data_IF_721057612152
#
_entry.id   IF_721057612152
#
_cell.length_a   1.000
_cell.length_b   1.000
_cell.length_c   1.000
_cell.angle_alpha   90.00
_cell.angle_beta   90.00
_cell.angle_gamma   90.00
#
_symmetry.space_group_name_H-M   'P 1'
#
loop_
_entity.id
_entity.type
_entity.pdbx_description
1 polymer ?
#
# COMPACT_ATOMS: atom_id res chain seq x y z
N UNK A 1 41.20 18.55 -95.44
CA UNK A 1 42.68 18.02 -95.19
C UNK A 1 42.49 18.12 -93.35
N UNK A 2 42.61 16.83 -92.97
CA UNK A 2 42.17 16.14 -91.79
C UNK A 2 42.73 16.75 -90.98
N UNK A 3 42.29 16.24 -89.69
CA UNK A 3 43.09 16.32 -88.22
C UNK A 3 42.17 15.43 -87.14
N UNK A 4 41.81 14.13 -87.13
CA UNK A 4 41.50 13.71 -85.95
C UNK A 4 42.05 14.18 -84.51
N UNK A 5 41.29 14.45 -83.35
CA UNK A 5 41.99 14.31 -82.25
C UNK A 5 40.88 13.40 -81.36
N UNK A 6 41.68 12.73 -80.78
CA UNK A 6 40.27 11.69 -79.99
C UNK A 6 41.08 11.99 -78.33
N UNK A 7 39.57 12.01 -78.17
CA UNK A 7 39.76 12.09 -76.56
C UNK A 7 39.51 11.27 -75.46
N UNK A 8 40.34 10.53 -74.84
CA UNK A 8 40.02 9.63 -73.56
C UNK A 8 38.78 10.67 -72.82
N UNK A 9 38.06 9.83 -72.48
CA UNK A 9 37.30 10.05 -71.34
C UNK A 9 37.54 8.95 -70.09
N UNK A 10 38.03 9.27 -69.17
CA UNK A 10 38.57 9.00 -67.85
C UNK A 10 37.17 8.50 -66.97
N UNK A 11 36.53 7.56 -67.03
CA UNK A 11 35.60 7.58 -66.05
C UNK A 11 35.76 7.08 -64.30
N UNK A 12 35.27 8.41 -63.41
CA UNK A 12 35.85 7.95 -62.08
C UNK A 12 34.61 7.64 -61.79
N UNK A 13 34.18 6.41 -61.39
CA UNK A 13 33.44 5.58 -60.63
C UNK A 13 33.93 6.16 -58.98
N UNK A 14 33.01 6.90 -58.45
CA UNK A 14 32.70 7.23 -56.89
C UNK A 14 31.92 5.93 -56.39
N UNK A 15 32.54 5.30 -55.60
CA UNK A 15 32.32 4.22 -54.78
C UNK A 15 31.31 4.39 -53.23
N UNK A 16 30.19 4.96 -52.91
CA UNK A 16 29.48 5.12 -52.10
C UNK A 16 29.32 4.22 -51.01
N UNK A 17 29.97 4.03 -50.41
CA UNK A 17 29.97 3.28 -49.09
C UNK A 17 29.18 3.35 -47.97
N UNK A 18 27.94 3.10 -48.34
CA UNK A 18 26.68 3.37 -47.07
C UNK A 18 27.55 2.58 -45.61
N UNK A 19 27.40 3.42 -44.61
CA UNK A 19 28.04 3.19 -43.06
C UNK A 19 26.35 2.49 -42.93
N UNK A 20 26.07 1.35 -42.42
CA UNK A 20 24.70 0.98 -41.38
C UNK A 20 25.36 1.87 -40.47
N UNK A 21 25.17 2.62 -39.81
CA UNK A 21 25.15 2.76 -37.96
C UNK A 21 23.88 1.60 -37.57
N UNK A 22 24.18 0.50 -36.95
CA UNK A 22 23.80 0.17 -36.01
C UNK A 22 23.26 1.16 -34.43
N UNK A 23 22.40 1.45 -34.91
CA UNK A 23 21.83 2.14 -33.49
C UNK A 23 21.70 1.28 -32.48
N UNK A 24 22.59 1.00 -31.50
CA UNK A 24 22.73 0.53 -30.57
C UNK A 24 21.67 0.85 -29.04
N UNK A 25 20.71 -0.15 -29.45
CA UNK A 25 19.66 0.50 -27.91
C UNK A 25 20.34 0.19 -27.01
N UNK A 26 20.89 1.25 -26.20
CA UNK A 26 21.00 1.17 -24.80
C UNK A 26 20.39 1.00 -23.90
N UNK A 27 20.22 -0.13 -23.21
CA UNK A 27 19.69 -0.47 -21.73
C UNK A 27 18.96 0.49 -21.21
N UNK A 28 17.54 0.81 -21.39
CA UNK A 28 16.83 1.43 -20.58
C UNK A 28 17.05 0.36 -18.84
N UNK A 29 18.52 1.09 -18.38
CA UNK A 29 18.22 0.67 -17.09
C UNK A 29 17.20 1.44 -16.65
N UNK A 30 15.96 0.97 -16.14
CA UNK A 30 14.99 1.02 -15.19
C UNK A 30 15.58 1.80 -13.99
N UNK A 31 15.85 3.31 -13.47
CA UNK A 31 16.29 3.80 -12.31
C UNK A 31 15.37 2.66 -10.90
N UNK A 32 16.13 1.87 -10.08
CA UNK A 32 15.28 1.43 -9.07
C UNK A 32 14.95 2.37 -8.25
N UNK A 33 13.41 2.69 -8.15
CA UNK A 33 12.74 3.34 -6.97
C UNK A 33 12.45 2.89 -6.15
N UNK A 34 13.33 3.59 -4.84
CA UNK A 34 13.71 3.08 -3.61
C UNK A 34 12.46 3.74 -2.82
N UNK A 35 11.31 3.20 -2.22
CA UNK A 35 10.21 3.73 -1.43
C UNK A 35 10.94 4.41 -0.21
N UNK A 36 11.32 5.66 -0.16
CA UNK A 36 11.37 6.63 1.23
C UNK A 36 10.12 7.08 1.90
N UNK A 37 8.94 7.23 1.24
CA UNK A 37 7.61 7.58 2.11
C UNK A 37 6.27 6.76 1.80
N UNK A 38 5.92 6.52 2.74
CA UNK A 38 4.62 6.29 2.65
C UNK A 38 3.50 7.17 3.52
N UNK A 39 2.51 7.13 2.81
CA UNK A 39 1.07 7.39 3.51
C UNK A 39 -0.12 6.00 3.11
N UNK A 40 -0.90 5.92 4.34
CA UNK A 40 -1.41 4.81 4.43
C UNK A 40 -3.05 5.37 4.99
N UNK A 41 -3.81 4.39 4.32
CA UNK A 41 -5.34 5.07 4.31
C UNK A 41 -6.07 3.35 5.03
N UNK A 42 -6.71 3.18 5.89
CA UNK A 42 -7.48 2.00 5.86
C UNK A 42 -8.13 1.85 7.23
N UNK A 43 -7.98 1.00 8.00
CA UNK A 43 -9.18 0.99 9.32
C UNK A 43 -8.25 0.25 10.71
N UNK A 44 -8.95 -0.38 11.54
CA UNK A 44 -8.20 -0.75 12.53
C UNK A 44 -6.97 -1.78 12.09
N UNK A 45 -6.33 -2.41 11.60
CA UNK A 45 -5.16 -3.26 11.29
C UNK A 45 -4.35 -2.34 10.98
N UNK A 46 -4.14 -1.53 10.73
CA UNK A 46 -3.28 -0.13 9.90
C UNK A 46 -3.40 0.76 11.06
N UNK A 47 -4.60 1.48 12.56
CA UNK A 47 -4.40 2.10 13.09
C UNK A 47 -3.22 2.05 13.98
N UNK A 48 -2.01 3.55 13.89
CA UNK A 48 -1.13 3.32 14.89
C UNK A 48 -1.27 4.01 16.09
N UNK A 49 -2.58 4.66 15.52
CA UNK A 49 -2.96 5.94 16.86
C UNK A 49 -3.82 6.72 16.61
N UNK A 50 -3.82 7.20 15.56
CA UNK A 50 -4.72 8.28 14.78
C UNK A 50 -5.78 8.63 15.72
N UNK A 51 -6.42 7.43 14.95
CA UNK A 51 -8.00 7.16 16.42
C UNK A 51 -7.81 6.17 17.22
N UNK A 52 -7.51 4.70 17.03
CA UNK A 52 -7.52 3.86 18.20
C UNK A 52 -6.42 3.03 17.75
N UNK A 53 -5.13 2.90 18.41
CA UNK A 53 -4.80 1.21 18.51
C UNK A 53 -5.25 -0.11 18.58
N UNK A 54 -5.80 -0.66 18.39
CA UNK A 54 -6.36 -1.88 18.41
C UNK A 54 -5.91 -3.04 18.70
N UNK A 55 -4.43 -3.06 19.34
CA UNK A 55 -3.59 -4.22 20.01
C UNK A 55 -2.43 -3.61 20.62
N UNK A 56 -1.49 -4.28 21.09
CA UNK A 56 -0.65 -4.14 22.05
C UNK A 56 0.70 -3.63 21.49
N UNK A 57 0.68 -2.89 20.38
CA UNK A 57 1.93 -2.57 19.78
C UNK A 57 1.77 -1.80 18.59
N UNK A 58 2.90 -1.62 17.86
CA UNK A 58 2.99 -1.55 16.15
C UNK A 58 1.71 -2.15 15.14
N UNK A 59 1.81 -2.05 14.38
CA UNK A 59 0.69 -2.85 13.41
C UNK A 59 1.89 -3.12 12.07
N UNK A 60 1.05 -3.71 11.25
CA UNK A 60 1.94 -4.48 10.15
C UNK A 60 2.65 -3.48 8.96
N UNK A 61 1.92 -2.23 8.84
CA UNK A 61 2.12 -0.95 8.20
C UNK A 61 3.53 -0.66 8.92
N UNK A 62 3.17 -0.22 10.22
CA UNK A 62 4.26 0.41 10.91
C UNK A 62 5.25 -0.35 11.08
N UNK A 63 5.48 -1.78 10.86
CA UNK A 63 6.89 -2.53 10.69
C UNK A 63 7.64 -2.28 9.46
N UNK A 64 6.73 -2.87 8.36
CA UNK A 64 6.99 -2.30 7.34
C UNK A 64 7.76 -0.88 7.23
N UNK A 65 7.38 0.35 7.53
CA UNK A 65 7.99 1.47 7.61
C UNK A 65 9.37 1.57 8.26
N UNK A 66 9.60 0.87 9.54
CA UNK A 66 10.39 0.74 10.24
C UNK A 66 11.57 -0.13 9.08
N UNK A 67 11.10 -0.81 8.49
CA UNK A 67 12.25 -1.79 7.83
C UNK A 67 12.49 -1.20 6.43
N UNK A 68 11.84 -0.67 6.06
CA UNK A 68 12.27 0.57 4.80
C UNK A 68 13.12 1.74 5.53
N UNK A 69 13.79 1.99 6.94
CA UNK A 69 14.52 2.61 7.47
C UNK A 69 13.42 4.42 7.59
N UNK A 70 12.02 4.27 7.74
CA UNK A 70 11.57 5.49 8.10
C UNK A 70 10.36 5.33 9.30
N UNK A 71 10.01 6.22 9.53
CA UNK A 71 9.35 6.59 10.75
C UNK A 71 7.78 6.74 10.04
N UNK A 72 6.67 5.84 10.33
CA UNK A 72 5.36 6.41 10.20
C UNK A 72 4.66 6.63 11.63
N UNK A 73 4.07 8.19 11.50
CA UNK A 73 3.59 8.66 12.27
C UNK A 73 2.24 8.66 12.22
N UNK A 74 0.96 8.73 13.16
CA UNK A 74 -0.17 9.53 12.88
C UNK A 74 -0.61 10.64 12.62
N UNK A 75 -1.26 10.71 11.52
CA UNK A 75 -1.42 12.11 10.88
C UNK A 75 -1.89 13.24 11.50
N UNK A 76 -2.23 13.38 12.70
CA UNK A 76 -2.91 14.26 13.52
C UNK A 76 -1.74 14.14 14.53
N UNK A 77 -0.71 13.72 14.87
CA UNK A 77 0.53 14.12 15.22
C UNK A 77 1.04 15.38 14.98
N UNK A 78 0.90 15.99 16.39
CA UNK A 78 2.22 17.81 15.88
C UNK A 78 3.57 17.33 15.31
N UNK A 79 4.13 16.39 16.16
CA UNK A 79 5.06 15.87 15.26
C UNK A 79 5.53 15.43 13.71
N UNK A 80 4.19 15.06 13.28
CA UNK A 80 4.33 14.26 12.36
C UNK A 80 4.79 14.99 10.89
N UNK A 81 5.24 16.47 10.91
CA UNK A 81 5.46 17.60 9.99
C UNK A 81 6.76 16.69 8.92
N UNK A 82 6.56 16.44 7.73
CA UNK A 82 7.79 16.23 7.04
C UNK A 82 8.11 14.91 7.00
N UNK A 83 7.13 13.54 8.01
CA UNK A 83 7.14 12.57 7.87
C UNK A 83 6.43 11.59 6.90
N UNK A 84 6.40 10.41 6.96
CA UNK A 84 5.50 9.07 6.86
C UNK A 84 4.64 9.28 7.71
N UNK A 85 2.98 9.35 7.06
CA UNK A 85 1.61 9.31 7.44
C UNK A 85 0.77 8.04 7.54
N UNK A 86 0.31 7.84 8.55
CA UNK A 86 -0.99 6.91 9.01
C UNK A 86 -1.90 7.74 8.90
N UNK A 87 -3.03 8.00 8.13
CA UNK A 87 -4.42 8.48 8.69
C UNK A 87 -5.47 7.18 8.87
N UNK A 88 -5.05 5.95 8.88
CA UNK A 88 -5.92 4.64 8.95
C UNK A 88 -6.71 5.07 10.50
N UNK A 89 -7.88 4.72 10.30
CA UNK A 89 -9.03 4.87 11.81
C UNK A 89 -9.32 3.69 12.18
N UNK A 90 -9.44 3.17 13.69
CA UNK A 90 -10.00 1.68 13.59
C UNK A 90 -11.63 1.97 13.58
N UNK A 91 -12.24 1.06 12.64
CA UNK A 91 -13.49 0.84 12.08
C UNK A 91 -13.75 1.45 11.36
N UNK A 92 -12.83 1.63 10.48
CA UNK A 92 -13.21 2.77 9.28
C UNK A 92 -13.91 1.92 7.67
N UNK A 93 -15.07 2.62 7.52
CA UNK A 93 -15.17 1.59 6.22
C UNK A 93 -14.63 2.46 4.75
N UNK A 94 -14.87 2.09 3.77
CA UNK A 94 -14.08 2.85 2.40
C UNK A 94 -14.90 3.82 2.26
N UNK A 95 -15.93 3.97 2.55
CA UNK A 95 -16.98 5.40 1.85
C UNK A 95 -16.53 6.30 3.01
N UNK A 96 -17.05 7.38 2.92
CA UNK A 96 -17.67 8.18 4.29
C UNK A 96 -18.03 8.08 5.26
N UNK A 97 -17.93 8.34 6.89
CA UNK A 97 -18.36 8.05 7.92
C UNK A 97 -17.52 9.22 8.66
N UNK A 98 -18.41 9.71 9.38
CA UNK A 98 -18.15 11.28 10.29
C UNK A 98 -17.23 10.75 11.45
N UNK A 99 -17.71 9.41 11.75
CA UNK A 99 -16.49 8.94 13.13
C UNK A 99 -17.53 8.90 14.36
N UNK A 100 -16.98 8.28 15.67
CA UNK A 100 -17.76 8.65 16.73
C UNK A 100 -16.54 8.77 18.05
N UNK A 101 -16.52 9.55 18.55
CA UNK A 101 -15.59 9.75 19.64
C UNK A 101 -15.72 9.23 20.80
N UNK A 102 -14.85 8.20 21.41
CA UNK A 102 -15.13 7.33 22.64
C UNK A 102 -13.86 7.36 23.71
N UNK A 103 -13.82 8.89 24.67
CA UNK A 103 -13.20 9.65 25.14
C UNK A 103 -11.76 10.59 24.20
N UNK A 104 -10.89 9.79 24.31
CA UNK A 104 -9.99 10.26 23.61
C UNK A 104 -9.67 9.99 21.86
N UNK A 105 -10.27 8.02 21.86
CA UNK A 105 -10.21 7.36 20.73
C UNK A 105 -11.32 8.06 19.86
N UNK A 106 -10.93 7.85 18.52
CA UNK A 106 -11.85 8.03 17.33
C UNK A 106 -11.63 7.11 16.52
N UNK A 107 -13.57 6.58 16.18
CA UNK A 107 -13.55 5.27 15.97
C UNK A 107 -14.53 5.36 14.51
N UNK A 108 -14.31 4.89 13.19
CA UNK A 108 -15.52 4.39 12.49
C UNK A 108 -15.43 6.01 11.17
N UNK A 109 -14.06 7.07 11.19
CA UNK A 109 -13.98 7.91 10.35
C UNK A 109 -13.49 7.23 8.86
N UNK A 110 -14.19 7.13 7.71
CA UNK A 110 -14.09 6.55 6.78
C UNK A 110 -13.10 7.22 6.20
N UNK A 111 -12.36 5.89 5.21
CA UNK A 111 -11.43 6.21 4.24
C UNK A 111 -11.62 7.11 3.42
N UNK A 112 -12.40 7.54 2.98
CA UNK A 112 -12.80 8.84 2.24
C UNK A 112 -12.48 10.19 2.91
N UNK A 113 -12.97 10.32 3.60
CA UNK A 113 -12.21 11.37 5.05
C UNK A 113 -10.90 11.40 5.08
N UNK A 114 -10.18 10.28 5.35
CA UNK A 114 -9.13 10.01 5.75
C UNK A 114 -8.23 11.02 4.15
N UNK A 115 -8.56 10.10 2.87
CA UNK A 115 -8.17 10.71 1.91
C UNK A 115 -8.20 11.88 1.90
N UNK A 116 -9.26 12.73 2.19
CA UNK A 116 -9.90 14.06 2.28
C UNK A 116 -9.10 15.43 2.78
N UNK A 117 -8.85 14.73 3.82
CA UNK A 117 -7.91 15.20 4.90
C UNK A 117 -6.44 15.18 4.41
N UNK A 118 -5.83 14.31 3.70
CA UNK A 118 -4.32 14.05 3.42
C UNK A 118 -4.89 15.28 1.82
N UNK A 119 -5.27 15.12 1.38
CA UNK A 119 -5.26 15.98 -0.07
C UNK A 119 -6.17 17.60 0.25
N UNK A 120 -6.60 17.95 1.33
CA UNK A 120 -6.42 19.28 2.02
C UNK A 120 -5.34 19.51 2.31
N UNK A 121 -4.15 18.94 3.48
CA UNK A 121 -2.93 19.11 3.55
C UNK A 121 -2.27 19.60 2.45
N UNK A 122 -1.98 18.34 1.16
CA UNK A 122 -1.25 18.27 -0.36
C UNK A 122 -1.79 19.83 -0.37
N UNK A 123 -2.99 20.08 -0.61
CA UNK A 123 -3.30 21.46 -1.40
C UNK A 123 -2.85 22.67 -0.73
N UNK A 124 -3.29 22.79 0.41
CA UNK A 124 -2.22 23.78 1.40
C UNK A 124 -1.02 23.69 1.70
N UNK A 125 -0.41 22.59 0.93
CA UNK A 125 1.05 22.60 0.90
C UNK A 125 1.46 22.28 2.15
N UNK A 126 0.84 21.63 3.22
CA UNK A 126 1.43 21.27 4.51
C UNK A 126 2.07 19.89 4.38
N UNK A 127 1.71 18.84 3.35
CA UNK A 127 2.27 17.94 2.62
C UNK A 127 3.05 18.21 1.30
N UNK A 128 4.17 17.80 1.49
CA UNK A 128 5.04 17.62 0.06
C UNK A 128 5.63 16.35 -0.16
N UNK A 129 4.96 15.56 -1.52
CA UNK A 129 5.95 14.59 -1.49
C UNK A 129 6.82 14.18 -2.66
N UNK A 130 7.56 13.47 -3.13
CA UNK A 130 8.15 13.14 -4.50
C UNK A 130 7.27 11.98 -4.93
N UNK A 131 6.83 12.14 -6.25
CA UNK A 131 5.86 11.08 -6.99
C UNK A 131 6.70 9.50 -7.15
N UNK A 132 7.93 9.16 -7.24
CA UNK A 132 8.61 8.80 -7.65
C UNK A 132 9.17 7.84 -6.59
N UNK A 133 8.92 7.86 -5.33
CA UNK A 133 9.51 7.58 -4.21
C UNK A 133 8.38 7.53 -3.03
N UNK A 134 7.15 7.82 -2.95
CA UNK A 134 6.36 7.97 -2.36
C UNK A 134 5.52 6.38 -2.86
N UNK A 135 5.14 6.04 -1.83
CA UNK A 135 4.27 4.69 -1.49
C UNK A 135 3.16 4.97 -1.00
N UNK A 136 1.74 4.80 -1.59
CA UNK A 136 0.55 5.34 -0.96
C UNK A 136 -0.63 3.39 -0.55
N UNK A 137 -0.58 3.43 0.45
CA UNK A 137 -0.94 2.13 0.64
C UNK A 137 -2.96 1.96 1.71
N UNK A 138 -3.38 1.25 0.28
CA UNK A 138 -5.09 1.00 0.86
C UNK A 138 -5.26 -0.10 1.49
N UNK A 139 -5.86 0.00 2.69
CA UNK A 139 -6.12 -1.70 3.27
C UNK A 139 -7.17 -1.02 3.83
N UNK A 140 -8.39 -1.79 3.08
CA UNK A 140 -9.69 -1.14 3.84
C UNK A 140 -10.67 -2.25 3.24
N UNK A 141 -11.68 -2.38 3.70
CA UNK A 141 -13.14 -3.34 2.91
C UNK A 141 -13.47 -3.84 4.65
N UNK A 142 -12.57 -4.08 5.77
CA UNK A 142 -13.01 -5.32 6.67
C UNK A 142 -14.35 -4.67 7.20
N UNK A 143 -14.77 -3.57 7.75
CA UNK A 143 -16.08 -2.99 7.77
C UNK A 143 -16.93 -2.53 7.08
N UNK A 144 -16.83 -3.31 5.48
CA UNK A 144 -17.89 -3.16 4.10
C UNK A 144 -19.04 -3.96 4.52
N UNK A 145 -19.08 -4.93 5.49
CA UNK A 145 -20.00 -5.62 5.82
C UNK A 145 -21.57 -5.65 5.23
N UNK A 146 -21.96 -4.29 5.33
CA UNK A 146 -23.13 -3.61 5.35
C UNK A 146 -23.38 -2.89 3.55
N UNK A 147 -22.15 -2.83 2.56
CA UNK A 147 -21.76 -2.34 1.63
C UNK A 147 -21.91 -3.33 0.36
N UNK A 148 -22.46 -3.43 -0.33
CA UNK A 148 -22.32 -4.32 -1.88
C UNK A 148 -20.96 -4.09 -2.00
N UNK A 149 -20.20 -5.06 -2.76
CA UNK A 149 -18.95 -4.71 -3.59
C UNK A 149 -18.57 -4.08 -4.52
N UNK A 150 -19.38 -4.05 -5.37
CA UNK A 150 -19.28 -2.42 -6.37
C UNK A 150 -19.29 -1.01 -5.43
N UNK A 151 -20.06 -0.88 -4.77
CA UNK A 151 -19.53 0.39 -3.50
C UNK A 151 -18.30 -0.06 -3.54
N UNK A 152 -17.62 -0.81 -2.39
CA UNK A 152 -16.41 -1.07 -1.73
C UNK A 152 -15.37 -0.28 -3.02
N UNK A 153 -15.35 -1.45 -3.92
CA UNK A 153 -14.48 -0.97 -5.10
C UNK A 153 -14.53 0.22 -5.62
N UNK A 154 -15.61 0.88 -5.73
CA UNK A 154 -15.97 2.67 -6.49
C UNK A 154 -15.28 3.54 -5.50
N UNK A 155 -15.55 2.89 -4.30
CA UNK A 155 -14.81 3.97 -3.19
C UNK A 155 -13.29 3.86 -3.67
N UNK A 156 -13.00 2.92 -3.54
CA UNK A 156 -11.49 2.60 -3.46
C UNK A 156 -10.77 3.07 -4.39
N UNK A 157 -11.25 3.27 -5.70
CA UNK A 157 -10.95 3.10 -7.30
C UNK A 157 -11.40 4.91 -7.08
N UNK A 158 -12.13 5.56 -6.67
CA UNK A 158 -12.49 7.15 -6.40
C UNK A 158 -11.23 7.72 -4.88
N UNK A 159 -11.15 6.89 -4.18
CA UNK A 159 -9.73 7.55 -3.35
C UNK A 159 -8.73 7.38 -3.82
N UNK A 160 -7.86 6.07 -4.94
CA UNK A 160 -6.72 6.04 -5.36
C UNK A 160 -6.73 7.14 -6.57
N UNK A 161 -7.90 7.51 -7.55
CA UNK A 161 -8.07 8.37 -8.29
C UNK A 161 -7.74 9.74 -7.71
N UNK A 162 -8.08 10.22 -6.25
CA UNK A 162 -8.09 11.52 -5.11
C UNK A 162 -6.82 11.70 -5.15
N UNK A 163 -5.68 10.76 -5.10
CA UNK A 163 -4.49 10.85 -4.58
C UNK A 163 -3.65 10.91 -6.32
N UNK A 164 -3.99 10.01 -6.73
CA UNK A 164 -3.22 10.20 -8.13
C UNK A 164 -3.80 11.79 -9.16
N UNK A 165 -4.57 12.49 -8.31
CA UNK A 165 -4.78 13.63 -9.17
C UNK A 165 -3.98 14.47 -8.71
N UNK A 166 -3.48 14.43 -7.12
CA UNK A 166 -2.43 15.11 -6.66
C UNK A 166 -0.85 14.72 -6.83
N UNK A 167 -0.74 14.10 -7.59
CA UNK A 167 0.46 13.41 -8.02
C UNK A 167 0.82 12.20 -7.97
N UNK A 168 0.10 11.49 -6.68
CA UNK A 168 0.80 9.88 -6.35
C UNK A 168 0.79 9.06 -7.48
N UNK A 169 1.45 8.25 -7.67
CA UNK A 169 2.60 7.60 -8.93
C UNK A 169 2.37 5.98 -8.08
N UNK A 170 2.65 5.84 -7.10
CA UNK A 170 2.91 4.03 -6.62
C UNK A 170 1.43 3.52 -5.43
N UNK A 171 1.30 3.37 -6.12
CA UNK A 171 -0.38 2.16 -4.98
C UNK A 171 -0.02 0.95 -4.57
N UNK A 172 -0.23 0.99 -3.93
CA UNK A 172 -0.98 -1.12 -2.99
C UNK A 172 -2.14 -1.09 -2.42
N UNK A 173 -3.29 -1.41 -2.76
CA UNK A 173 -4.35 -2.44 -2.15
C UNK A 173 -4.39 -3.46 -2.23
N UNK A 174 -4.75 -3.65 -0.39
CA UNK A 174 -4.90 -4.79 0.28
C UNK A 174 -5.72 -5.65 -0.07
N UNK A 175 -5.31 -6.89 -0.03
CA UNK A 175 -6.45 -8.16 -0.30
C UNK A 175 -6.56 -8.67 1.13
N UNK A 176 -7.94 -8.67 1.68
CA UNK A 176 -8.42 -8.92 3.02
C UNK A 176 -7.90 -10.26 3.67
N UNK A 177 -7.53 -10.62 4.92
CA UNK A 177 -7.69 -11.72 5.41
C UNK A 177 -8.70 -12.49 5.49
N UNK A 178 -8.73 -13.82 4.70
CA UNK A 178 -9.88 -14.66 4.54
C UNK A 178 -9.77 -16.20 5.68
N UNK A 179 -8.73 -16.00 6.44
CA UNK A 179 -8.79 -17.49 7.28
C UNK A 179 -9.41 -16.56 8.62
N UNK A 180 -9.73 -14.73 8.93
CA UNK A 180 -9.74 -14.51 9.88
C UNK A 180 -11.71 -14.44 10.64
N UNK A 181 -11.95 -15.33 11.39
CA UNK A 181 -13.58 -15.34 11.46
C UNK A 181 -14.32 -14.46 11.24
N UNK A 182 -13.87 -13.27 11.91
CA UNK A 182 -15.12 -11.88 11.83
C UNK A 182 -14.55 -11.10 10.56
N UNK A 183 -13.80 -11.28 9.63
CA UNK A 183 -13.71 -10.81 8.71
C UNK A 183 -13.24 -11.49 7.32
N UNK A 184 -13.98 -13.24 7.74
CA UNK A 184 -13.85 -14.31 6.48
C UNK A 184 -14.73 -13.82 5.51
N UNK A 185 -16.17 -14.02 6.01
CA UNK A 185 -17.23 -13.64 4.91
C UNK A 185 -16.87 -12.07 3.97
N UNK A 186 -16.89 -11.07 4.55
CA UNK A 186 -16.07 -9.84 3.52
C UNK A 186 -15.42 -10.07 3.04
N UNK A 187 -14.20 -10.57 3.39
CA UNK A 187 -12.84 -11.04 2.77
C UNK A 187 -13.12 -11.68 1.38
N UNK A 188 -13.71 -12.91 1.70
CA UNK A 188 -13.84 -14.01 0.77
C UNK A 188 -15.10 -12.87 -0.43
N UNK A 189 -15.78 -12.33 -0.48
CA UNK A 189 -16.86 -11.38 -0.91
C UNK A 189 -16.05 -10.41 -1.91
N UNK A 190 -15.17 -10.04 -1.19
CA UNK A 190 -14.41 -8.48 -1.70
C UNK A 190 -13.16 -8.81 -2.51
N UNK A 191 -12.05 -10.09 -2.44
CA UNK A 191 -11.17 -9.81 -2.54
C UNK A 191 -11.13 -10.22 -4.17
N UNK A 192 -11.81 -10.99 -4.89
CA UNK A 192 -12.07 -11.32 -5.84
C UNK A 192 -12.24 -9.80 -6.76
N UNK A 193 -12.72 -8.99 -6.38
CA UNK A 193 -12.99 -7.61 -7.18
C UNK A 193 -11.96 -6.85 -6.51
N UNK A 194 -11.22 -6.80 -5.79
CA UNK A 194 -10.24 -6.30 -4.90
C UNK A 194 -8.99 -6.57 -5.79
N UNK A 195 -8.97 -7.98 -6.13
CA UNK A 195 -7.75 -8.01 -7.26
C UNK A 195 -8.07 -7.23 -9.17
N UNK A 196 -9.09 -6.94 -8.97
CA UNK A 196 -8.76 -6.65 -10.35
C UNK A 196 -8.68 -4.79 -10.72
N UNK A 197 -8.91 -4.08 -9.09
CA UNK A 197 -8.50 -2.97 -9.45
C UNK A 197 -7.30 -2.43 -10.01
N UNK A 198 -5.73 -3.18 -9.94
CA UNK A 198 -5.06 -2.83 -10.83
C UNK A 198 -4.87 -2.38 -12.16
N UNK A 199 -5.79 -3.75 -12.55
CA UNK A 199 -5.87 -3.87 -13.98
C UNK A 199 -6.86 -2.67 -14.64
N UNK A 200 -8.10 -2.41 -13.79
CA UNK A 200 -8.36 -1.18 -14.10
C UNK A 200 -7.85 0.61 -14.33
N UNK A 201 -7.23 0.42 -13.21
CA UNK A 201 -6.44 1.92 -12.99
C UNK A 201 -5.62 1.95 -13.58
N UNK A 202 -4.48 0.64 -13.78
CA UNK A 202 -3.28 1.07 -14.58
C UNK A 202 -3.60 1.39 -16.52
N UNK A 203 -4.77 0.88 -16.76
CA UNK A 203 -5.41 1.29 -17.88
C UNK A 203 -5.95 2.45 -18.27
N UNK A 204 -6.39 3.75 -16.83
CA UNK A 204 -7.01 4.85 -17.03
C UNK A 204 -5.97 5.91 -16.36
N UNK A 205 -5.28 5.63 -15.35
CA UNK A 205 -4.18 6.50 -15.02
C UNK A 205 -2.75 6.39 -15.71
N UNK A 206 -2.07 7.27 -16.66
CA UNK A 206 -1.01 7.41 -17.25
C UNK A 206 -0.13 6.69 -15.94
N UNK A 207 0.87 6.27 -16.28
CA UNK A 207 2.30 6.78 -15.75
C UNK A 207 1.99 6.43 -13.99
N UNK A 208 0.93 5.97 -13.24
CA UNK A 208 0.97 5.64 -12.15
C UNK A 208 1.03 3.56 -12.59
N UNK A 209 1.39 3.26 -11.18
CA UNK A 209 1.66 1.63 -10.74
C UNK A 209 1.03 1.42 -9.46
N UNK A 210 -0.46 1.05 -9.84
CA UNK A 210 -1.32 0.34 -8.88
C UNK A 210 -0.98 -1.32 -9.08
N UNK A 211 -0.39 -1.90 -8.13
CA UNK A 211 -0.10 -3.19 -7.41
C UNK A 211 -1.12 -3.47 -6.41
N UNK A 212 -1.62 -4.92 -6.02
CA UNK A 212 -2.25 -5.50 -5.08
C UNK A 212 -1.18 -5.72 -4.34
N UNK A 213 -1.50 -5.93 -3.38
CA UNK A 213 -0.96 -6.14 -1.75
C UNK A 213 -1.31 -7.52 -1.00
N UNK A 214 -0.15 -8.51 -0.84
CA UNK A 214 -1.07 -10.05 -0.16
C UNK A 214 -1.01 -9.74 1.52
N UNK A 215 -1.31 -8.29 2.16
CA UNK A 215 -1.58 -8.17 3.07
C UNK A 215 -2.18 -9.30 4.06
N UNK A 216 -3.87 -9.42 3.52
CA UNK A 216 -4.81 -10.20 4.11
C UNK A 216 -3.94 -11.61 4.29
N UNK A 217 -3.35 -12.28 3.17
CA UNK A 217 -3.16 -13.99 2.68
C UNK A 217 -1.87 -14.35 3.34
N UNK A 218 -1.30 -12.53 4.27
CA UNK A 218 0.03 -13.02 5.11
C UNK A 218 -0.61 -12.95 6.64
N UNK A 219 -1.41 -12.99 6.76
CA UNK A 219 -2.08 -13.13 8.08
C UNK A 219 -2.54 -14.28 7.63
N UNK A 220 -3.27 -15.01 6.98
CA UNK A 220 -4.16 -16.18 6.97
C UNK A 220 -2.63 -17.14 6.95
N UNK A 221 -1.69 -16.85 6.15
CA UNK A 221 -0.24 -17.69 5.93
C UNK A 221 0.17 -17.82 7.81
N UNK A 222 0.04 -16.83 8.46
CA UNK A 222 0.46 -17.29 9.69
C UNK A 222 -0.74 -17.77 10.43
N UNK A 223 -1.97 -17.69 10.27
CA UNK A 223 -2.78 -18.80 10.70
C UNK A 223 -2.48 -20.03 10.36
N UNK A 224 -2.20 -20.41 9.08
CA UNK A 224 -2.25 -22.01 8.69
C UNK A 224 -1.26 -22.40 9.23
N UNK A 225 0.36 -21.67 9.65
CA UNK A 225 1.56 -22.29 9.57
C UNK A 225 1.77 -21.44 10.97
N UNK A 226 1.05 -21.32 12.22
CA UNK A 226 1.62 -20.32 13.55
C UNK A 226 2.83 -20.81 14.14
N UNK A 227 3.02 -22.60 13.90
CA UNK A 227 4.59 -22.86 14.71
C UNK A 227 5.92 -21.96 13.92
N UNK A 228 5.52 -22.25 12.81
CA UNK A 228 6.83 -21.44 11.86
C UNK A 228 7.03 -19.82 12.25
N UNK A 229 5.91 -19.45 12.66
CA UNK A 229 5.92 -17.54 13.34
C UNK A 229 6.41 -17.73 14.52
N UNK A 230 6.47 -18.83 15.53
CA UNK A 230 6.63 -18.35 17.21
C UNK A 230 5.35 -18.39 17.60
N UNK A 231 4.07 -18.30 17.34
CA UNK A 231 2.84 -18.59 17.54
C UNK A 231 2.29 -19.98 18.01
N UNK A 232 1.82 -20.08 19.13
CA UNK A 232 1.31 -20.93 19.65
C UNK A 232 -0.14 -21.15 19.90
N UNK A 233 -1.28 -19.67 20.12
CA UNK A 233 -2.28 -19.02 20.44
C UNK A 233 -2.89 -19.34 19.01
N UNK A 234 -4.01 -19.83 18.30
CA UNK A 234 -4.48 -18.57 17.61
C UNK A 234 -5.83 -18.69 17.55
N UNK A 235 -6.16 -19.05 18.94
CA UNK A 235 -7.94 -19.44 19.04
C UNK A 235 -8.59 -18.19 20.03
N UNK A 236 -7.24 -18.03 20.80
CA UNK A 236 -7.90 -16.93 22.26
C UNK A 236 -7.44 -15.46 22.22
N UNK A 237 -8.21 -14.21 22.58
CA UNK A 237 -7.62 -13.12 22.30
C UNK A 237 -6.77 -12.83 24.01
N UNK A 238 -5.82 -12.00 23.47
CA UNK A 238 -4.40 -12.15 25.00
C UNK A 238 -5.01 -10.92 25.87
N UNK A 239 -6.37 -10.08 25.69
CA UNK A 239 -6.72 -9.13 26.56
C UNK A 239 -8.23 -8.53 25.58
N UNK A 240 -9.27 -8.04 26.72
CA UNK A 240 -10.16 -7.17 26.27
C UNK A 240 -9.85 -5.57 26.12
N UNK A 241 -10.32 -4.96 24.92
CA UNK A 241 -10.63 -3.86 25.09
C UNK A 241 -11.11 -2.63 25.82
N UNK A 242 -10.47 -2.00 26.50
CA UNK A 242 -10.53 -1.42 27.69
C UNK A 242 -11.55 0.34 27.31
N UNK A 243 -11.57 0.49 26.48
CA UNK A 243 -12.46 1.64 25.65
C UNK A 243 -13.93 1.03 25.27
N UNK A 244 -14.12 -0.75 25.14
CA UNK A 244 -15.54 -0.93 25.56
C UNK A 244 -15.72 -1.45 27.41
N UNK A 245 -15.19 -1.29 28.00
CA UNK A 245 -14.90 -1.25 29.74
C UNK A 245 -15.16 -2.86 29.39
N UNK A 246 -14.09 -3.80 28.81
CA UNK A 246 -13.38 -4.99 29.01
C UNK A 246 -12.63 -5.25 29.88
N UNK A 247 -11.72 -6.21 30.29
CA UNK A 247 -10.89 -6.84 31.17
C UNK A 247 -9.57 -6.29 30.45
N UNK A 248 -8.96 -5.56 30.10
CA UNK A 248 -7.34 -5.26 29.32
C UNK A 248 -6.50 -5.64 30.11
N UNK A 249 -6.46 -6.65 30.66
CA UNK A 249 -5.45 -7.20 31.56
C UNK A 249 -4.55 -8.39 30.59
N UNK A 250 -3.16 -8.02 30.36
CA UNK A 250 -3.04 -9.35 29.24
C UNK A 250 -2.54 -10.19 29.66
N UNK A 251 -2.83 -11.05 28.57
CA UNK A 251 -2.47 -12.55 28.92
C UNK A 251 -1.17 -12.62 29.15
N UNK A 252 -0.30 -14.06 29.57
CA UNK A 252 0.95 -14.44 30.02
C UNK A 252 1.85 -13.96 29.18
N UNK A 253 1.72 -14.41 28.17
CA UNK A 253 2.65 -14.59 26.65
C UNK A 253 2.05 -14.04 25.59
N UNK A 254 1.72 -12.65 25.55
CA UNK A 254 1.07 -12.05 24.46
C UNK A 254 2.34 -11.95 23.15
N UNK A 255 3.26 -12.21 22.91
CA UNK A 255 4.33 -12.45 22.06
C UNK A 255 4.09 -14.09 21.02
N UNK A 256 2.98 -14.73 21.60
CA UNK A 256 3.18 -16.21 21.13
C UNK A 256 1.27 -16.23 20.82
N UNK A 257 0.53 -15.15 21.03
CA UNK A 257 -0.97 -14.92 20.21
C UNK A 257 -1.11 -14.10 19.53
N UNK A 258 -1.45 -14.91 18.57
CA UNK A 258 -1.99 -14.33 17.46
C UNK A 258 -2.95 -13.48 17.34
N UNK A 259 -4.18 -13.17 18.28
CA UNK A 259 -4.93 -12.14 18.14
C UNK A 259 -4.59 -11.26 19.72
N UNK A 260 -4.15 -10.37 19.53
CA UNK A 260 -4.15 -9.56 21.06
C UNK A 260 -5.46 -8.94 21.28
N UNK A 261 -6.60 -8.37 20.97
CA UNK A 261 -7.43 -7.97 21.07
C UNK A 261 -8.71 -9.40 20.12
N UNK A 262 -10.01 -9.62 20.46
CA UNK A 262 -11.29 -10.17 19.38
C UNK A 262 -10.88 -9.56 18.07
N UNK A 263 -10.76 -10.66 16.75
CA UNK A 263 -10.49 -10.33 15.95
C UNK A 263 -9.41 -9.20 15.41
N UNK A 264 -8.15 -8.87 16.40
CA UNK A 264 -7.45 -8.07 15.70
C UNK A 264 -6.23 -8.27 16.38
N UNK A 265 -4.93 -8.63 15.27
CA UNK A 265 -3.69 -9.13 15.75
C UNK A 265 -3.01 -8.66 16.45
N UNK A 266 -2.02 -9.79 17.67
CA UNK A 266 -1.34 -8.97 18.47
C UNK A 266 -0.19 -8.38 17.44
N UNK A 267 1.04 -7.44 18.08
CA UNK A 267 2.00 -6.68 17.78
C UNK A 267 2.93 -7.45 17.14
N UNK A 268 2.88 -9.11 18.00
CA UNK A 268 4.17 -10.16 17.17
C UNK A 268 3.62 -10.24 16.20
N UNK A 269 2.20 -10.90 15.55
CA UNK A 269 1.36 -11.38 14.27
C UNK A 269 1.63 -9.90 13.43
N UNK A 270 1.63 -8.33 13.71
CA UNK A 270 1.71 -7.63 12.69
C UNK A 270 3.17 -7.82 12.55
N UNK A 271 4.29 -8.04 13.42
CA UNK A 271 5.66 -7.53 13.17
C UNK A 271 5.89 -8.81 11.97
N UNK A 272 5.53 -10.04 11.88
CA UNK A 272 5.87 -10.99 11.00
C UNK A 272 5.25 -10.52 9.54
N UNK A 273 3.91 -10.15 9.49
CA UNK A 273 2.95 -9.87 8.39
C UNK A 273 4.09 -8.60 7.87
N UNK A 274 4.47 -7.39 9.11
CA UNK A 274 5.41 -6.32 8.10
C UNK A 274 6.49 -7.13 7.39
N UNK A 275 7.35 -7.87 8.03
CA UNK A 275 8.47 -8.39 7.52
C UNK A 275 7.82 -8.95 5.98
N UNK A 276 6.45 -9.57 5.70
CA UNK A 276 6.27 -10.21 4.66
C UNK A 276 6.14 -8.84 3.74
N UNK A 277 5.30 -8.35 4.14
CA UNK A 277 5.01 -6.64 3.50
C UNK A 277 6.37 -6.35 2.70
N UNK A 278 7.40 -5.93 3.47
CA UNK A 278 8.84 -5.69 3.39
C UNK A 278 9.51 -5.93 2.04
N UNK A 279 9.49 -7.90 2.21
CA UNK A 279 9.47 -8.49 0.79
C UNK A 279 8.92 -8.66 -0.39
N UNK A 280 7.83 -8.17 -0.09
CA UNK A 280 6.43 -7.78 -1.10
C UNK A 280 7.13 -6.34 -1.51
N UNK A 281 7.24 -5.26 -1.14
CA UNK A 281 7.67 -3.66 -1.63
C UNK A 281 8.91 -4.15 -2.37
N UNK A 282 9.92 -4.95 -1.37
CA UNK A 282 11.41 -4.77 -2.31
C UNK A 282 11.11 -5.89 -3.42
N UNK A 283 10.05 -6.85 -3.68
CA UNK A 283 10.74 -7.46 -5.02
C UNK A 283 9.50 -6.96 -6.14
N UNK A 284 8.30 -5.55 -5.77
CA UNK A 284 7.86 -4.83 -6.42
C UNK A 284 8.82 -3.52 -7.17
N UNK A 285 9.52 -3.07 -6.07
CA UNK A 285 10.96 -2.64 -6.50
C UNK A 285 11.66 -3.06 -8.00
N UNK A 286 12.55 -3.73 -7.27
CA UNK A 286 13.23 -4.96 -8.32
C UNK A 286 12.47 -4.51 -9.34
N UNK A 287 11.75 -5.28 -9.77
CA UNK A 287 10.76 -5.55 -10.80
C UNK A 287 10.17 -3.91 -11.65
N UNK A 288 10.48 -3.20 -10.93
CA UNK A 288 10.43 -1.38 -11.56
C UNK A 288 8.81 -1.18 -11.32
N UNK A 289 8.03 -2.37 -10.45
CA UNK A 289 6.85 -2.21 -10.37
C UNK A 289 6.44 -1.20 -9.17
N UNK A 290 7.09 -0.40 -9.02
CA UNK A 290 7.00 0.71 -7.64
C UNK A 290 7.65 1.94 -7.68
#
# INVERSE_FOLDING_TARGET
MLRRFAGLLAGLLLACTASAGAAGFAPHTTAMHTVTRMYVFGDSYSDIGEGYRDGNGPTSVAYLAQRLGFELMPANDPAAHGKSLDYAISGAKTGSGTGHKFGSALLGYGMRNQVDDFAAQVRSHQITFDPNTTLFFFAGGLNDGNLSTDETVANLEGEIRTVYSLGGLHFMVALLPTGIPDFSAVATRLDPALAHIPAELNSQLPGAKVNISHWGPFYDEVLHNPAKYGITDTQTQCAGRAIFHQDATPCTSPETHFYYHHGHPSTATHKIVGGMLYDEVKALEKQGML
#
